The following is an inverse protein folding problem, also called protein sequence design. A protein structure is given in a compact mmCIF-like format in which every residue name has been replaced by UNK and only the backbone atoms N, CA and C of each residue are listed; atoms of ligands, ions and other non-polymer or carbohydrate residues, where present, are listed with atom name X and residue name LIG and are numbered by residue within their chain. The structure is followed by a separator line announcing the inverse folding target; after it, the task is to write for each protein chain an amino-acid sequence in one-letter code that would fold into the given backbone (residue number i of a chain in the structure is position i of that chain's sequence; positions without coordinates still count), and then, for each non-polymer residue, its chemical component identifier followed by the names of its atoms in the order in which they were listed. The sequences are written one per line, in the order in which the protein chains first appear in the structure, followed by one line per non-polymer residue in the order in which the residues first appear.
data_IF_034485862213
#
_entry.id   IF_034485862213
#
_cell.length_a   1.000
_cell.length_b   1.000
_cell.length_c   1.000
_cell.angle_alpha   90.00
_cell.angle_beta   90.00
_cell.angle_gamma   90.00
#
_symmetry.space_group_name_H-M   'P 1'
#
loop_
_entity.id
_entity.type
_entity.pdbx_description
1 polymer ?
#
# COMPACT_ATOMS: atom_id res chain seq x y z
N UNK A 1 12.81 -61.60 1.19
CA UNK A 1 12.29 -60.60 1.65
C UNK A 1 13.12 -59.23 1.80
N UNK A 2 14.76 -59.36 2.35
CA UNK A 2 15.15 -57.97 2.59
C UNK A 2 15.78 -57.40 1.33
N UNK A 3 16.53 -58.34 0.15
CA UNK A 3 16.76 -57.50 -1.08
C UNK A 3 15.72 -56.65 -1.81
N UNK A 4 14.26 -57.13 -1.65
CA UNK A 4 13.54 -56.45 -2.29
C UNK A 4 12.53 -54.88 -1.61
N UNK A 5 13.33 -54.99 -0.37
CA UNK A 5 13.23 -53.86 -0.04
C UNK A 5 13.97 -52.65 0.02
N UNK A 6 15.34 -53.23 -0.30
CA UNK A 6 16.00 -52.15 -0.99
C UNK A 6 16.16 -51.81 -2.53
N UNK A 7 15.61 -52.35 -3.12
CA UNK A 7 15.29 -52.30 -3.88
C UNK A 7 14.24 -50.98 -4.63
N UNK A 8 13.02 -51.56 -3.26
CA UNK A 8 11.92 -49.67 -3.22
C UNK A 8 12.75 -48.77 -3.13
N UNK A 9 13.91 -48.54 -2.25
CA UNK A 9 14.09 -47.46 -1.52
C UNK A 9 15.15 -46.90 -2.44
N UNK A 10 15.48 -47.66 -3.56
CA UNK A 10 16.73 -47.24 -4.80
C UNK A 10 15.75 -46.32 -5.50
N UNK A 11 14.63 -47.22 -5.79
CA UNK A 11 13.61 -46.35 -6.52
C UNK A 11 13.32 -45.33 -6.43
N UNK A 12 12.37 -45.13 -5.12
CA UNK A 12 11.77 -43.98 -4.50
C UNK A 12 13.29 -42.64 -4.26
N UNK A 13 14.21 -43.20 -4.08
CA UNK A 13 15.65 -42.53 -4.07
C UNK A 13 15.87 -41.69 -5.55
N UNK A 14 15.33 -42.52 -6.40
CA UNK A 14 15.79 -41.97 -8.08
C UNK A 14 14.71 -41.14 -8.31
N UNK A 15 13.33 -40.97 -7.94
CA UNK A 15 12.55 -40.36 -8.60
C UNK A 15 12.67 -39.00 -8.05
N UNK A 16 13.25 -39.18 -6.50
CA UNK A 16 13.43 -37.40 -6.25
C UNK A 16 14.51 -36.49 -6.57
N UNK A 17 15.50 -37.08 -7.30
CA UNK A 17 16.52 -36.66 -8.41
C UNK A 17 15.92 -35.80 -9.50
N UNK A 18 15.13 -35.51 -9.79
CA UNK A 18 14.23 -35.59 -11.26
C UNK A 18 14.05 -34.29 -11.13
N UNK A 19 13.83 -33.67 -10.07
CA UNK A 19 13.40 -32.42 -10.12
C UNK A 19 13.31 -31.02 -9.78
N UNK A 20 15.04 -31.00 -10.31
CA UNK A 20 15.83 -29.58 -11.00
C UNK A 20 15.76 -29.38 -12.20
N UNK A 21 14.76 -29.36 -13.28
CA UNK A 21 14.51 -28.59 -14.32
C UNK A 21 14.78 -27.35 -13.58
N UNK A 22 15.64 -26.36 -13.96
CA UNK A 22 15.93 -25.02 -14.21
C UNK A 22 15.58 -24.79 -15.28
N UNK A 23 14.18 -24.42 -16.12
CA UNK A 23 14.31 -23.96 -16.90
C UNK A 23 14.84 -22.87 -17.37
N UNK A 24 16.26 -22.74 -17.69
CA UNK A 24 17.25 -22.03 -18.40
C UNK A 24 16.96 -21.19 -19.32
N UNK A 25 16.48 -19.45 -18.93
CA UNK A 25 15.67 -19.32 -20.54
C UNK A 25 17.15 -18.70 -21.27
N UNK A 26 16.48 -18.80 -22.43
CA UNK A 26 17.94 -19.27 -23.34
C UNK A 26 18.50 -17.59 -23.40
N UNK A 27 20.03 -17.65 -24.24
CA UNK A 27 20.35 -16.43 -24.38
C UNK A 27 20.37 -15.81 -25.40
N UNK A 28 19.00 -15.15 -26.22
CA UNK A 28 18.07 -14.34 -26.72
C UNK A 28 18.61 -12.80 -26.97
N UNK A 29 18.74 -12.42 -28.20
CA UNK A 29 18.66 -10.67 -28.03
C UNK A 29 17.84 -9.72 -27.33
N UNK A 30 18.30 -8.88 -26.73
CA UNK A 30 17.63 -8.08 -25.85
C UNK A 30 15.98 -7.50 -26.04
N UNK A 31 16.09 -7.54 -27.00
CA UNK A 31 14.75 -7.20 -27.83
C UNK A 31 14.01 -8.31 -28.04
N UNK A 32 14.37 -9.85 -28.12
CA UNK A 32 13.42 -10.45 -28.33
C UNK A 32 13.20 -11.03 -27.07
N UNK A 33 13.87 -11.28 -26.03
CA UNK A 33 13.56 -11.34 -24.61
C UNK A 33 12.66 -10.28 -24.13
N UNK A 34 12.59 -9.12 -24.31
CA UNK A 34 11.39 -8.01 -23.77
C UNK A 34 10.46 -7.96 -24.58
N UNK A 35 10.12 -8.77 -25.75
CA UNK A 35 9.37 -8.86 -26.75
C UNK A 35 8.35 -9.93 -26.01
N UNK A 36 8.98 -11.12 -25.05
CA UNK A 36 8.95 -12.39 -25.05
C UNK A 36 8.06 -11.88 -23.18
N UNK A 37 8.85 -10.86 -22.46
CA UNK A 37 8.27 -10.40 -21.26
C UNK A 37 7.27 -9.61 -21.82
N UNK A 38 6.76 -9.04 -22.54
CA UNK A 38 5.66 -7.84 -23.20
C UNK A 38 4.42 -8.96 -23.42
N UNK A 39 4.30 -10.31 -24.39
CA UNK A 39 3.52 -11.11 -24.75
C UNK A 39 2.89 -11.32 -23.23
N UNK A 40 3.76 -12.12 -22.32
CA UNK A 40 3.09 -12.49 -20.89
C UNK A 40 2.92 -11.25 -19.86
N UNK A 41 3.30 -10.53 -19.87
CA UNK A 41 2.73 -9.50 -18.98
C UNK A 41 0.89 -9.27 -19.73
N UNK A 42 0.79 -9.12 -21.32
CA UNK A 42 -0.18 -8.61 -22.27
C UNK A 42 -1.51 -10.38 -21.54
N UNK A 43 -0.73 -11.24 -21.88
CA UNK A 43 -1.63 -12.74 -21.50
C UNK A 43 -1.53 -13.00 -19.61
N UNK A 44 -1.68 -11.58 -18.98
CA UNK A 44 -1.90 -12.15 -17.52
C UNK A 44 -0.70 -12.86 -17.05
N UNK A 45 0.07 -13.58 -17.24
CA UNK A 45 1.06 -14.52 -16.41
C UNK A 45 2.46 -13.71 -16.20
N UNK A 46 2.05 -13.18 -14.76
CA UNK A 46 2.95 -12.26 -14.23
C UNK A 46 3.95 -12.88 -13.98
N UNK A 47 3.60 -14.01 -13.51
CA UNK A 47 4.98 -14.82 -12.86
C UNK A 47 6.15 -15.16 -13.87
N UNK A 48 5.69 -15.80 -15.29
CA UNK A 48 6.03 -15.88 -16.51
C UNK A 48 7.01 -14.29 -16.92
N UNK A 49 6.52 -13.49 -16.58
CA UNK A 49 6.69 -11.87 -17.08
C UNK A 49 7.75 -11.71 -15.91
N UNK A 50 8.02 -11.73 -14.75
CA UNK A 50 8.89 -11.17 -13.95
C UNK A 50 10.12 -12.19 -14.25
N UNK A 51 9.88 -13.87 -14.45
CA UNK A 51 10.92 -14.02 -14.87
C UNK A 51 11.95 -13.93 -16.43
N UNK A 52 11.34 -13.37 -16.85
CA UNK A 52 11.82 -13.21 -18.15
C UNK A 52 12.68 -11.59 -17.88
N UNK A 53 11.68 -10.61 -17.40
CA UNK A 53 12.34 -9.77 -16.65
C UNK A 53 13.27 -9.39 -16.01
N UNK A 54 13.55 -9.95 -14.88
CA UNK A 54 14.55 -10.55 -14.36
C UNK A 54 15.70 -10.80 -14.95
N UNK A 55 15.46 -11.98 -16.01
CA UNK A 55 16.74 -12.25 -17.00
C UNK A 55 17.37 -11.38 -17.44
N UNK A 56 16.69 -10.31 -18.17
CA UNK A 56 16.50 -9.25 -18.75
C UNK A 56 17.65 -8.34 -18.15
N UNK A 57 16.90 -7.95 -16.77
CA UNK A 57 17.63 -6.99 -16.02
C UNK A 57 19.01 -7.32 -15.53
N UNK A 58 19.17 -8.93 -15.11
CA UNK A 58 20.54 -8.71 -14.66
C UNK A 58 21.57 -9.37 -16.21
N UNK A 59 21.54 -9.96 -17.14
CA UNK A 59 22.24 -9.81 -18.48
C UNK A 59 22.78 -8.76 -18.99
N UNK A 60 21.41 -7.88 -18.84
CA UNK A 60 21.83 -6.46 -19.62
C UNK A 60 21.41 -5.09 -18.94
N UNK A 61 21.73 -4.79 -17.77
CA UNK A 61 21.13 -3.77 -16.43
C UNK A 61 22.18 -2.43 -17.01
N UNK A 62 22.51 -2.39 -18.29
CA UNK A 62 22.96 -1.00 -19.24
C UNK A 62 22.16 -0.88 -20.38
N UNK A 63 21.56 -1.89 -20.55
CA UNK A 63 20.49 -2.36 -22.07
C UNK A 63 20.00 -1.31 -22.35
N UNK A 64 19.51 -0.83 -23.41
CA UNK A 64 18.44 0.06 -23.94
C UNK A 64 17.25 -0.52 -23.05
N UNK A 65 16.78 -1.21 -22.96
CA UNK A 65 15.54 -1.56 -22.53
C UNK A 65 15.10 -1.51 -20.57
N UNK A 66 16.73 -1.46 -20.02
CA UNK A 66 17.10 -1.45 -18.57
C UNK A 66 15.81 -0.55 -17.83
N UNK A 67 16.01 0.82 -18.30
CA UNK A 67 14.91 1.71 -17.54
C UNK A 67 13.11 1.04 -17.80
N UNK A 68 13.57 0.64 -18.86
CA UNK A 68 11.86 0.27 -19.20
C UNK A 68 11.02 -1.41 -18.58
N UNK A 69 12.70 -2.17 -18.34
CA UNK A 69 12.41 -3.43 -18.14
C UNK A 69 11.79 -3.27 -16.25
N UNK A 70 12.51 -1.86 -15.37
CA UNK A 70 12.38 -1.81 -14.30
C UNK A 70 11.12 -1.49 -14.00
N UNK A 71 10.11 -0.70 -14.79
CA UNK A 71 8.88 0.24 -14.86
C UNK A 71 7.91 -1.69 -14.98
N UNK A 72 8.01 -2.36 -16.05
CA UNK A 72 7.76 -3.37 -15.80
C UNK A 72 7.98 -4.55 -14.86
N UNK A 73 8.86 -4.50 -14.78
CA UNK A 73 8.97 -5.25 -12.96
C UNK A 73 7.94 -4.94 -11.69
N UNK A 74 8.18 -3.31 -11.74
CA UNK A 74 7.01 -2.77 -10.95
C UNK A 74 5.65 -3.59 -10.78
N UNK A 75 5.62 -3.32 -11.98
CA UNK A 75 3.97 -3.23 -12.57
C UNK A 75 3.68 -5.17 -12.40
N UNK A 76 4.91 -5.94 -12.75
CA UNK A 76 4.37 -7.30 -12.55
C UNK A 76 4.56 -7.76 -10.95
N UNK A 77 5.59 -7.58 -10.33
CA UNK A 77 5.14 -7.47 -9.12
C UNK A 77 4.09 -6.99 -8.34
N UNK A 78 3.77 -5.78 -8.48
CA UNK A 78 2.26 -5.89 -8.03
C UNK A 78 1.16 -6.84 -8.53
N UNK A 79 1.28 -6.81 -9.66
CA UNK A 79 0.02 -7.56 -10.13
C UNK A 79 0.35 -9.05 -9.56
N UNK A 80 1.22 -8.87 -8.95
CA UNK A 80 1.96 -10.86 -8.70
C UNK A 80 1.67 -11.30 -7.07
N UNK A 81 0.96 -9.99 -6.54
CA UNK A 81 1.02 -9.68 -5.46
C UNK A 81 2.36 -9.68 -4.47
N UNK A 82 3.40 -9.72 -5.11
CA UNK A 82 4.88 -9.28 -4.60
C UNK A 82 5.10 -7.92 -4.34
N UNK A 83 4.01 -7.51 -3.25
CA UNK A 83 4.88 -5.93 -3.19
C UNK A 83 5.87 -6.10 -2.24
N UNK A 84 6.28 -6.47 -1.50
CA UNK A 84 7.67 -6.29 -1.14
C UNK A 84 9.02 -5.87 -2.45
N UNK A 85 8.52 -6.76 -3.18
CA UNK A 85 9.56 -6.80 -4.36
C UNK A 85 8.99 -5.54 -5.46
N UNK A 86 8.11 -5.43 -5.67
CA UNK A 86 7.27 -3.84 -6.16
C UNK A 86 7.80 -2.98 -5.45
N UNK A 87 8.13 -2.97 -4.22
CA UNK A 87 8.41 -1.24 -2.87
C UNK A 87 9.90 -1.33 -3.21
N UNK A 88 10.62 -2.49 -3.61
CA UNK A 88 11.76 -2.52 -3.29
C UNK A 88 12.49 -1.80 -4.79
N UNK A 89 11.58 -2.79 -5.93
CA UNK A 89 12.03 -1.78 -7.05
C UNK A 89 11.80 -0.66 -7.68
N UNK A 90 10.22 0.04 -6.90
CA UNK A 90 9.97 1.40 -7.07
C UNK A 90 11.49 2.09 -6.38
N UNK A 91 11.75 1.26 -4.95
CA UNK A 91 13.21 2.81 -4.51
C UNK A 91 13.40 2.61 -5.05
N UNK A 92 14.22 1.76 -5.95
CA UNK A 92 15.71 1.88 -6.65
C UNK A 92 15.27 2.40 -8.01
N UNK A 93 14.17 2.36 -8.74
CA UNK A 93 14.14 2.93 -9.82
C UNK A 93 14.22 4.31 -9.25
N UNK A 94 13.54 5.11 -8.20
CA UNK A 94 13.16 6.63 -7.88
C UNK A 94 14.34 7.48 -7.46
N UNK A 95 15.25 6.25 -6.64
CA UNK A 95 16.57 6.89 -6.65
C UNK A 95 17.38 6.91 -7.41
N UNK A 96 17.66 6.34 -8.45
CA UNK A 96 18.62 6.00 -9.41
C UNK A 96 18.45 7.07 -10.83
N UNK A 97 16.69 7.11 -11.02
CA UNK A 97 16.50 7.70 -12.21
C UNK A 97 15.04 8.83 -11.64
N UNK A 98 15.58 10.34 -11.40
CA UNK A 98 14.67 10.71 -10.26
C UNK A 98 14.06 12.01 -11.26
N UNK A 99 14.67 12.16 -12.59
CA UNK A 99 13.93 13.01 -13.57
C UNK A 99 13.43 12.13 -14.50
N UNK A 100 13.11 10.57 -14.61
CA UNK A 100 12.66 10.22 -15.20
C UNK A 100 11.32 10.78 -15.92
N UNK A 101 10.86 10.33 -17.28
CA UNK A 101 9.64 11.43 -17.80
C UNK A 101 8.32 10.69 -17.32
N UNK A 102 8.74 8.87 -16.58
CA UNK A 102 7.45 8.50 -15.93
C UNK A 102 7.79 8.31 -14.51
N UNK A 103 8.45 9.27 -13.77
CA UNK A 103 8.28 9.55 -12.32
C UNK A 103 7.25 9.35 -11.86
N UNK A 104 6.11 10.21 -12.60
CA UNK A 104 4.95 10.22 -12.28
C UNK A 104 4.18 9.01 -12.36
N UNK A 105 4.36 7.94 -12.84
CA UNK A 105 3.88 6.39 -12.87
C UNK A 105 4.52 5.92 -11.55
N UNK A 106 5.91 5.73 -11.32
CA UNK A 106 6.56 5.46 -10.28
C UNK A 106 5.90 5.70 -8.95
N UNK A 107 5.15 7.37 -8.55
CA UNK A 107 4.80 7.56 -7.52
C UNK A 107 3.58 7.21 -7.37
N UNK A 108 2.69 6.90 -8.44
CA UNK A 108 1.57 6.14 -8.71
C UNK A 108 1.89 4.79 -8.17
N UNK A 109 2.18 3.96 -8.28
CA UNK A 109 2.52 2.54 -8.16
C UNK A 109 3.29 2.63 -6.62
N UNK A 110 3.95 3.97 -6.26
CA UNK A 110 4.64 3.58 -4.84
C UNK A 110 3.01 3.49 -3.91
N UNK A 111 2.15 4.91 -4.32
CA UNK A 111 0.73 4.97 -3.87
C UNK A 111 0.44 3.76 -3.98
N UNK A 112 -0.34 3.38 -4.60
CA UNK A 112 -0.91 2.03 -4.84
C UNK A 112 -0.28 0.74 -4.19
N UNK A 113 0.92 0.58 -3.98
CA UNK A 113 1.42 -0.60 -3.35
C UNK A 113 1.66 -0.67 -1.69
N UNK A 114 1.77 0.90 -1.09
CA UNK A 114 1.19 1.39 0.27
C UNK A 114 0.10 0.74 0.13
N UNK A 115 -0.93 1.03 -0.50
CA UNK A 115 -2.28 0.90 -0.35
C UNK A 115 -2.58 -0.65 -0.37
N UNK A 116 -2.05 -1.13 -0.96
CA UNK A 116 -2.17 -2.83 -1.05
C UNK A 116 -1.93 -3.39 0.52
N UNK A 117 -0.45 -2.68 0.78
CA UNK A 117 0.02 -3.44 2.02
C UNK A 117 -0.79 -2.77 3.15
N UNK A 118 -1.68 -1.46 3.23
CA UNK A 118 -2.53 -1.65 4.13
C UNK A 118 -3.66 -2.47 3.96
N UNK A 119 -4.02 -2.65 2.79
CA UNK A 119 -5.70 -3.83 2.41
C UNK A 119 -4.86 -4.79 2.30
N UNK A 120 -5.05 -5.77 4.21
CA UNK A 120 -4.44 -7.11 3.89
C UNK A 120 -6.34 -7.82 3.23
N UNK A 121 -6.15 -8.08 2.20
CA UNK A 121 -7.58 -8.73 1.32
C UNK A 121 -8.41 -9.65 2.37
N UNK A 122 -7.51 -10.43 2.89
CA UNK A 122 -7.89 -11.92 3.35
C UNK A 122 -8.94 -11.06 4.89
N UNK A 123 -8.65 -10.36 5.10
CA UNK A 123 -8.64 -9.85 6.47
C UNK A 123 -10.48 -8.40 6.22
N UNK A 124 -10.35 -8.08 5.18
CA UNK A 124 -11.75 -7.29 4.73
C UNK A 124 -12.73 -8.18 4.14
N UNK A 125 -12.33 -9.34 3.45
CA UNK A 125 -13.09 -10.53 3.58
C UNK A 125 -14.09 -10.97 5.33
N UNK A 126 -13.36 -10.89 6.05
CA UNK A 126 -14.22 -11.22 7.07
C UNK A 126 -14.76 -10.24 7.78
N UNK A 127 -14.81 -9.02 7.54
CA UNK A 127 -15.64 -7.47 8.05
C UNK A 127 -14.64 -7.41 9.24
N UNK A 128 -13.43 -7.36 9.16
CA UNK A 128 -12.95 -7.01 10.57
C UNK A 128 -12.27 -5.24 10.52
N UNK A 129 -12.75 -4.74 11.31
CA UNK A 129 -12.34 -3.00 11.64
C UNK A 129 -10.92 -2.74 11.60
N UNK A 130 -10.79 -1.95 10.54
CA UNK A 130 -9.37 -2.04 10.64
C UNK A 130 -8.95 -0.81 11.05
N UNK A 131 -9.99 0.49 11.75
CA UNK A 131 -9.90 1.68 12.50
C UNK A 131 -8.34 1.95 13.54
N UNK A 132 -8.37 0.60 13.90
CA UNK A 132 -7.56 0.78 15.16
C UNK A 132 -6.09 0.30 14.56
N UNK A 133 -5.65 -0.09 13.46
CA UNK A 133 -4.26 -0.53 12.70
C UNK A 133 -3.68 0.52 12.66
N UNK A 134 -2.14 0.46 12.85
CA UNK A 134 -0.92 1.40 12.59
C UNK A 134 -1.33 1.85 10.81
N UNK A 135 -1.48 2.78 10.66
CA UNK A 135 -1.93 3.72 9.42
C UNK A 135 -0.22 3.85 8.78
N UNK A 136 0.68 3.93 9.13
CA UNK A 136 1.49 3.76 8.50
C UNK A 136 1.91 4.13 6.74
N UNK A 137 1.10 2.83 6.31
CA UNK A 137 0.99 2.63 4.67
C UNK A 137 0.31 3.33 4.42
N UNK A 138 -0.99 4.03 4.61
CA UNK A 138 -2.08 4.72 4.46
C UNK A 138 -1.44 6.31 4.23
N UNK A 139 -0.62 6.40 5.25
CA UNK A 139 0.06 7.64 5.26
C UNK A 139 1.32 7.72 4.30
N UNK A 140 1.71 6.82 3.87
CA UNK A 140 3.27 7.13 3.02
C UNK A 140 2.45 6.96 1.62
N UNK A 141 0.89 6.39 1.15
CA UNK A 141 0.23 6.37 -0.09
C UNK A 141 -0.38 7.88 0.01
N UNK A 142 -0.73 8.40 0.59
CA UNK A 142 -1.13 9.98 0.90
C UNK A 142 -0.03 10.85 0.53
N UNK A 143 0.82 10.64 1.34
CA UNK A 143 1.91 11.43 1.03
C UNK A 143 2.49 11.46 -0.63
N UNK A 144 2.97 9.97 -0.98
CA UNK A 144 2.82 9.85 -2.36
C UNK A 144 2.03 10.40 -3.89
N UNK A 145 0.42 10.06 -3.30
CA UNK A 145 -0.60 10.97 -4.20
C UNK A 145 -0.67 12.06 -3.87
N UNK A 146 -0.16 12.44 -2.91
CA UNK A 146 -0.33 14.28 -2.55
C UNK A 146 0.84 14.44 -3.80
N UNK A 147 2.11 14.08 -3.94
CA UNK A 147 3.37 14.56 -4.98
C UNK A 147 3.01 14.11 -5.96
N UNK A 148 1.90 13.07 -6.25
CA UNK A 148 1.42 12.97 -7.42
C UNK A 148 0.81 14.04 -8.27
N UNK A 149 -0.49 14.49 -7.72
CA UNK A 149 -1.19 15.29 -8.02
C UNK A 149 -0.68 16.62 -7.68
N UNK A 150 0.04 17.20 -6.57
CA UNK A 150 0.95 18.09 -7.08
C UNK A 150 2.04 19.05 -8.01
N UNK A 151 3.01 17.86 -7.99
CA UNK A 151 3.77 17.99 -9.19
C UNK A 151 3.65 17.62 -10.37
N UNK A 152 2.35 16.41 -10.78
CA UNK A 152 2.14 16.18 -12.20
C UNK A 152 0.76 16.09 -12.39
N UNK A 153 -0.04 17.46 -11.96
CA UNK A 153 -1.56 17.37 -12.19
C UNK A 153 -1.91 17.52 -13.66
N UNK A 154 -0.89 16.67 -14.55
CA UNK A 154 -1.34 16.61 -16.07
C UNK A 154 -1.09 14.90 -16.89
N UNK A 155 -0.90 14.33 -15.17
CA UNK A 155 -0.12 12.95 -15.65
C UNK A 155 -1.98 11.88 -15.77
N UNK A 156 -1.65 10.88 -16.50
CA UNK A 156 -2.52 10.41 -16.64
C UNK A 156 -2.89 9.43 -15.33
N UNK A 157 -2.56 9.41 -14.55
CA UNK A 157 -2.67 8.68 -12.99
C UNK A 157 -3.13 9.87 -11.92
N UNK A 158 -3.55 11.24 -12.45
CA UNK A 158 -3.83 12.02 -11.34
C UNK A 158 -4.93 12.44 -10.71
N UNK A 159 -6.20 12.04 -12.02
CA UNK A 159 -7.46 11.73 -11.79
C UNK A 159 -7.76 10.32 -10.61
N UNK A 160 -7.01 9.63 -11.05
CA UNK A 160 -7.20 8.32 -10.06
C UNK A 160 -6.49 8.63 -8.77
N UNK A 161 -5.52 9.08 -8.37
CA UNK A 161 -4.72 9.43 -7.47
C UNK A 161 -5.93 10.19 -6.22
N UNK A 162 -6.28 11.48 -7.01
CA UNK A 162 -7.30 12.18 -6.69
C UNK A 162 -8.43 10.87 -5.45
N UNK A 163 -9.31 10.65 -5.94
CA UNK A 163 -9.85 9.51 -5.69
C UNK A 163 -9.29 9.02 -4.26
N UNK A 164 -8.14 8.47 -4.30
CA UNK A 164 -7.95 7.73 -3.42
C UNK A 164 -7.18 8.29 -2.48
N UNK A 165 -6.57 9.60 -2.54
CA UNK A 165 -6.31 10.98 -1.44
C UNK A 165 -7.77 11.12 -0.90
N UNK A 166 -9.12 11.04 -0.97
CA UNK A 166 -10.13 10.95 -0.68
C UNK A 166 -10.12 9.89 0.28
N UNK A 167 -10.12 9.13 0.05
CA UNK A 167 -10.13 7.35 0.44
C UNK A 167 -9.40 7.57 1.84
N UNK A 168 -7.89 8.17 1.51
CA UNK A 168 -6.80 8.14 2.56
C UNK A 168 -7.19 8.95 3.65
N UNK A 169 -7.87 9.87 3.14
CA UNK A 169 -8.26 11.38 4.36
C UNK A 169 -9.15 10.49 5.21
N UNK A 170 -10.33 9.93 4.56
CA UNK A 170 -11.22 9.44 5.80
C UNK A 170 -10.47 8.16 6.52
N UNK A 171 -9.95 6.95 5.45
CA UNK A 171 -9.10 6.29 6.50
C UNK A 171 -8.49 6.77 7.91
N UNK A 172 -7.62 7.57 7.68
CA UNK A 172 -6.62 8.37 8.14
C UNK A 172 -7.08 9.01 9.59
N UNK A 173 -8.51 10.24 9.53
CA UNK A 173 -9.61 10.20 9.98
C UNK A 173 -9.77 8.77 11.06
N UNK A 174 -10.75 8.19 10.62
CA UNK A 174 -11.44 6.81 11.06
C UNK A 174 -10.23 6.38 12.38
N UNK A 175 -9.03 6.33 11.97
CA UNK A 175 -7.71 5.59 13.01
C UNK A 175 -7.87 6.65 13.81
N UNK A 176 -7.96 7.95 13.65
CA UNK A 176 -7.49 9.14 14.48
C UNK A 176 -8.81 9.07 16.18
N UNK A 177 -10.19 8.99 15.09
CA UNK A 177 -11.40 8.53 15.98
C UNK A 177 -11.22 7.82 16.41
N UNK A 178 -10.88 6.24 15.95
CA UNK A 178 -10.52 4.58 17.11
C UNK A 178 -9.41 5.42 18.27
N UNK A 179 -8.79 5.83 17.83
CA UNK A 179 -7.84 6.72 19.04
C UNK A 179 -8.01 7.15 20.03
N UNK A 180 -9.32 8.29 20.02
CA UNK A 180 -9.70 8.85 20.58
C UNK A 180 -10.91 7.98 21.68
N UNK A 181 -11.58 7.60 20.93
CA UNK A 181 -12.47 6.89 21.56
C UNK A 181 -11.09 5.43 22.73
N UNK A 182 -10.71 4.96 22.35
CA UNK A 182 -9.25 4.26 23.08
C UNK A 182 -9.20 5.32 24.68
N UNK A 183 -8.16 6.26 24.07
CA UNK A 183 -8.14 7.28 25.34
C UNK A 183 -9.60 7.47 26.24
N UNK A 184 -10.85 7.88 25.40
CA UNK A 184 -12.26 7.96 26.46
C UNK A 184 -12.26 6.94 27.16
N UNK A 185 -12.40 5.27 27.02
CA UNK A 185 -12.66 4.11 27.66
C UNK A 185 -11.33 4.30 28.55
N UNK A 186 -10.19 4.95 28.51
CA UNK A 186 -9.12 4.95 29.60
C UNK A 186 -9.36 6.47 30.40
N UNK A 187 -10.29 7.12 30.57
CA UNK A 187 -9.98 8.16 30.90
C UNK A 187 -8.84 8.92 30.79
N UNK A 188 -8.30 9.01 29.91
CA UNK A 188 -7.02 9.69 29.49
C UNK A 188 -7.40 10.82 28.36
N UNK A 189 -8.42 11.89 29.89
CA UNK A 189 -9.29 13.24 28.85
C UNK A 189 -8.19 14.07 28.19
N UNK A 190 -7.22 14.20 28.81
CA UNK A 190 -6.18 15.42 27.61
C UNK A 190 -5.69 14.57 26.77
N UNK A 191 -5.40 13.64 26.46
CA UNK A 191 -5.05 13.08 25.10
C UNK A 191 -6.51 12.99 24.66
N UNK A 192 -7.33 12.66 24.38
CA UNK A 192 -8.73 13.04 23.91
C UNK A 192 -9.19 14.17 23.03
N UNK A 193 -8.72 15.31 23.98
CA UNK A 193 -8.89 16.65 23.63
C UNK A 193 -7.63 17.22 23.08
N UNK A 194 -6.41 16.77 22.92
CA UNK A 194 -5.11 16.67 21.90
C UNK A 194 -5.36 15.92 20.74
N UNK A 195 -5.96 14.82 21.16
CA UNK A 195 -6.41 14.20 19.60
C UNK A 195 -7.59 14.81 18.26
N UNK A 196 -8.87 15.21 19.21
CA UNK A 196 -9.39 15.48 18.61
C UNK A 196 -8.93 17.10 17.67
N UNK A 197 -8.38 18.07 18.46
CA UNK A 197 -8.15 19.27 17.98
C UNK A 197 -7.07 18.63 16.99
N UNK A 198 -6.12 17.83 17.25
CA UNK A 198 -5.20 17.04 15.84
C UNK A 198 -6.93 16.90 14.46
N UNK A 199 -7.61 16.05 14.51
CA UNK A 199 -8.31 16.05 13.39
C UNK A 199 -9.42 16.73 13.11
N UNK A 200 -9.83 18.26 13.94
CA UNK A 200 -9.79 19.65 13.40
C UNK A 200 -8.65 20.19 12.68
N UNK A 201 -7.80 19.91 12.67
CA UNK A 201 -6.65 20.57 12.02
C UNK A 201 -6.54 19.64 10.85
N UNK A 202 -6.34 18.70 10.76
CA UNK A 202 -5.78 17.69 9.71
C UNK A 202 -6.93 17.28 8.98
N UNK A 203 -8.08 16.56 9.42
CA UNK A 203 -9.06 16.18 8.87
C UNK A 203 -10.49 16.72 9.24
N UNK A 204 -10.13 18.28 8.98
CA UNK A 204 -11.92 19.26 9.35
C UNK A 204 -13.12 18.64 8.69
N UNK A 205 -13.22 18.34 7.41
CA UNK A 205 -14.65 18.15 6.61
C UNK A 205 -14.84 16.48 6.78
N UNK A 206 -14.17 15.21 7.77
CA UNK A 206 -14.34 14.11 7.62
C UNK A 206 -15.79 13.65 8.52
N UNK A 207 -16.24 12.66 8.79
CA UNK A 207 -17.35 11.92 9.28
C UNK A 207 -16.90 11.75 10.72
N UNK A 208 -15.59 11.07 10.69
CA UNK A 208 -14.66 11.01 12.06
C UNK A 208 -14.63 12.01 12.60
N UNK A 209 -14.38 13.28 12.00
CA UNK A 209 -13.86 14.43 13.45
C UNK A 209 -15.16 15.00 13.70
N UNK A 210 -16.05 14.63 13.15
CA UNK A 210 -17.55 15.05 13.70
C UNK A 210 -17.79 14.29 14.80
N UNK A 211 -18.20 13.13 14.48
CA UNK A 211 -17.82 12.26 15.74
C UNK A 211 -17.64 11.85 16.68
N UNK A 212 -16.07 12.70 16.73
CA UNK A 212 -14.62 12.78 17.71
C UNK A 212 -15.49 14.14 18.52
N UNK A 213 -16.06 14.79 17.86
CA UNK A 213 -16.41 16.34 18.91
C UNK A 213 -17.12 15.97 20.11
N UNK A 214 -18.18 15.05 20.60
CA UNK A 214 -18.92 14.57 21.42
C UNK A 214 -17.87 13.94 22.18
N UNK A 215 -17.12 13.57 22.19
CA UNK A 215 -15.78 12.84 22.89
C UNK A 215 -15.42 14.15 23.39
N UNK A 216 -14.97 14.81 22.94
CA UNK A 216 -13.65 16.18 22.99
C UNK A 216 -14.76 17.02 24.05
N UNK A 217 -16.07 16.72 23.99
CA UNK A 217 -17.10 17.59 24.85
C UNK A 217 -17.23 16.69 26.06
N UNK A 218 -17.36 15.99 26.27
CA UNK A 218 -17.08 14.72 27.29
C UNK A 218 -16.13 14.64 27.98
N UNK A 219 -14.26 15.29 27.13
CA UNK A 219 -13.66 15.31 27.76
C UNK A 219 -12.78 16.54 29.06
N UNK A 220 -13.67 17.80 28.25
CA UNK A 220 -13.84 19.05 28.73
C UNK A 220 -14.37 19.42 30.21
N UNK A 221 -15.80 18.08 30.03
CA UNK A 221 -16.14 18.49 30.99
C UNK A 221 -15.47 17.59 32.30
N UNK A 222 -15.16 16.58 32.07
CA UNK A 222 -14.71 15.80 32.88
C UNK A 222 -13.11 16.35 33.57
N UNK A 223 -12.52 17.00 32.65
CA UNK A 223 -11.14 18.04 32.70
C UNK A 223 -12.00 19.45 34.17
N UNK A 224 -13.19 19.51 34.24
CA UNK A 224 -13.62 20.73 34.87
C UNK A 224 -13.73 21.96 34.31
N UNK A 225 -13.44 22.11 32.85
CA UNK A 225 -13.36 22.90 31.78
C UNK A 225 -14.80 23.40 31.27
N UNK A 226 -15.52 23.95 31.45
CA UNK A 226 -16.88 24.32 31.14
C UNK A 226 -17.00 25.24 30.02
N UNK A 227 -16.02 25.78 30.32
CA UNK A 227 -16.33 27.10 29.14
C UNK A 227 -16.05 26.04 27.59
N UNK A 228 -14.60 25.49 27.91
CA UNK A 228 -14.15 24.48 26.60
C UNK A 228 -15.23 23.62 26.04
N UNK A 229 -15.87 22.97 26.83
CA UNK A 229 -17.14 22.05 26.54
C UNK A 229 -18.17 22.38 26.16
N UNK A 230 -18.34 23.89 26.08
CA UNK A 230 -19.43 24.97 25.63
C UNK A 230 -19.47 25.48 24.58
N UNK A 231 -18.21 25.38 24.35
CA UNK A 231 -17.82 25.79 22.87
C UNK A 231 -17.90 24.72 21.83
N UNK A 232 -17.17 23.60 22.35
CA UNK A 232 -17.87 22.28 21.52
C UNK A 232 -19.54 21.84 21.32
N UNK A 233 -19.89 22.16 22.59
CA UNK A 233 -21.31 21.47 22.34
C UNK A 233 -22.01 22.60 21.39
N UNK A 234 -21.78 24.21 21.14
CA UNK A 234 -22.25 24.75 20.23
C UNK A 234 -21.90 24.53 18.99
N UNK A 235 -20.50 24.50 18.69
CA UNK A 235 -20.49 23.62 17.37
C UNK A 235 -21.08 22.55 16.86
N UNK A 236 -21.09 21.33 17.83
CA UNK A 236 -22.39 20.47 17.73
C UNK A 236 -23.58 20.83 17.12
N UNK A 237 -24.39 21.45 18.44
CA UNK A 237 -25.54 22.03 17.99
C UNK A 237 -25.44 22.88 16.57
N UNK A 238 -24.55 23.94 15.81
CA UNK A 238 -24.87 24.30 14.73
C UNK A 238 -25.19 23.74 13.65
N UNK A 239 -24.01 22.55 13.54
CA UNK A 239 -23.74 21.70 12.77
C UNK A 239 -25.13 20.36 12.98
N UNK A 240 -25.63 20.24 13.34
CA UNK A 240 -26.54 19.52 13.67
C UNK A 240 -26.04 17.77 13.69
N UNK A 241 -24.59 17.89 14.28
CA UNK A 241 -24.00 16.52 14.76
C UNK A 241 -24.85 15.83 15.84
N UNK A 242 -24.90 14.28 15.23
CA UNK A 242 -25.89 13.42 16.35
C UNK A 242 -24.82 13.05 17.55
N UNK A 243 -25.64 13.16 18.79
CA UNK A 243 -24.82 12.45 19.65
C UNK A 243 -24.62 11.38 19.72
#
# INVERSE_FOLDING_TARGET
MMRMKYLVVAATLSLALAGCSSDTIPDNPPSEMYATAQEKLQSGNFSAAITQLEALDNRYPFGPYSQQVQLDLIYAYYKADDLPLAQATIERFARLNPTHPNIDYVLYMRGVTDMAFDDNTLQSFFGIDRSDRDPQHARNAFRDFTQLVQNYPQSAYAADAQKRLIFLHNRLADYELSVAQYYTKRGAYVAVVNRVEQMLRDFPNSEATREALPLMENAYRQLNLPAQADKVKRIIETNNIKN
#
